data_IF_013259271877
#
_entry.id   IF_013259271877
#
_cell.length_a   1.000
_cell.length_b   1.000
_cell.length_c   1.000
_cell.angle_alpha   90.00
_cell.angle_beta   90.00
_cell.angle_gamma   90.00
#
_symmetry.space_group_name_H-M   'P 1'
#
loop_
_entity.id
_entity.type
_entity.pdbx_description
1 polymer ?
#
# COMPACT_ATOMS: atom_id res chain seq x y z
N UNK A 1 12.29 5.90 6.16
CA UNK A 1 11.62 5.77 7.47
C UNK A 1 10.83 7.30 7.47
N UNK A 2 11.43 8.61 7.05
CA UNK A 2 10.01 9.51 7.09
C UNK A 2 8.91 9.30 6.37
N UNK A 3 8.02 8.56 5.45
CA UNK A 3 7.08 7.71 5.41
C UNK A 3 6.79 7.45 6.27
N UNK A 4 7.36 6.23 7.06
CA UNK A 4 6.52 5.42 7.86
C UNK A 4 6.24 6.41 9.02
N UNK A 5 7.35 7.15 9.98
CA UNK A 5 6.86 8.06 10.47
C UNK A 5 5.21 8.89 10.35
N UNK A 6 5.28 9.37 9.13
CA UNK A 6 4.47 10.28 8.78
C UNK A 6 2.98 9.55 9.07
N UNK A 7 3.12 8.47 8.31
CA UNK A 7 1.78 7.42 8.24
C UNK A 7 1.14 7.14 9.81
N UNK A 8 2.46 6.83 10.54
CA UNK A 8 2.00 6.34 11.86
C UNK A 8 1.92 6.98 12.58
N UNK A 9 1.91 8.32 13.00
CA UNK A 9 1.59 9.61 13.49
C UNK A 9 0.45 9.71 12.94
N UNK A 10 -0.09 10.00 12.02
CA UNK A 10 -1.36 10.79 11.35
C UNK A 10 -2.26 8.97 11.80
N UNK A 11 -2.30 8.16 11.98
CA UNK A 11 -2.54 7.31 12.30
C UNK A 11 -3.59 6.93 13.68
N UNK A 12 -2.05 6.79 14.49
CA UNK A 12 -2.31 7.27 15.95
C UNK A 12 -2.65 8.58 16.62
N UNK A 13 -2.72 9.56 15.74
CA UNK A 13 -3.61 10.89 16.60
C UNK A 13 -4.49 11.42 15.69
N UNK A 14 -5.09 10.13 15.31
CA UNK A 14 -6.66 10.17 14.33
C UNK A 14 -6.28 11.27 13.53
N UNK A 15 -5.73 12.14 13.18
CA UNK A 15 -5.45 12.97 12.24
C UNK A 15 -5.32 12.87 10.59
N UNK A 16 -6.37 12.84 9.99
CA UNK A 16 -6.79 12.78 8.12
C UNK A 16 -5.54 13.27 7.72
N UNK A 17 -4.28 13.50 7.15
CA UNK A 17 -3.84 13.98 5.96
C UNK A 17 -3.42 13.52 4.53
N UNK A 18 -3.50 14.27 3.95
CA UNK A 18 -2.89 13.71 2.44
C UNK A 18 -1.83 12.70 2.26
N UNK A 19 -1.54 12.42 1.85
CA UNK A 19 0.19 11.79 1.70
C UNK A 19 0.54 10.85 0.32
N UNK A 20 1.71 9.71 0.07
CA UNK A 20 1.70 9.42 -0.91
C UNK A 20 1.62 7.94 -0.94
N UNK A 21 1.95 7.28 -1.75
CA UNK A 21 1.67 6.14 -2.07
C UNK A 21 3.06 5.56 -2.40
N UNK A 22 3.43 4.62 -1.52
CA UNK A 22 4.97 3.87 -1.60
C UNK A 22 4.66 3.05 -3.08
N UNK A 23 5.70 2.98 -4.14
CA UNK A 23 5.72 1.63 -4.89
C UNK A 23 7.05 0.95 -4.59
N UNK A 24 6.71 0.14 -4.51
CA UNK A 24 8.04 -1.13 -4.10
C UNK A 24 8.63 -1.89 -5.64
N UNK A 25 9.03 -1.33 -6.32
CA UNK A 25 9.53 -2.07 -7.91
C UNK A 25 11.23 -2.96 -7.23
N UNK A 26 10.84 -4.59 -7.97
CA UNK A 26 12.11 -5.12 -7.40
C UNK A 26 11.81 -6.42 -8.20
N UNK A 27 12.74 -7.38 -8.51
CA UNK A 27 12.72 -8.88 -8.80
C UNK A 27 11.99 -9.25 -7.50
N UNK A 28 11.76 -10.96 -7.97
CA UNK A 28 10.54 -11.52 -7.19
C UNK A 28 11.75 -11.96 -5.66
N UNK A 29 11.30 -12.93 -4.63
CA UNK A 29 12.03 -12.85 -3.90
C UNK A 29 12.49 -11.93 -2.93
N UNK A 30 12.33 -10.48 -3.34
CA UNK A 30 13.48 -9.43 -2.64
C UNK A 30 12.47 -8.79 -1.42
N UNK A 31 11.71 -9.43 -0.97
CA UNK A 31 11.53 -8.78 0.77
C UNK A 31 10.06 -7.49 0.38
N UNK A 32 9.66 -7.55 -0.80
CA UNK A 32 8.64 -6.63 -0.93
C UNK A 32 7.39 -7.08 -0.20
N UNK A 33 7.11 -8.12 -0.01
CA UNK A 33 5.55 -8.59 0.61
C UNK A 33 5.99 -8.44 2.37
N UNK A 34 7.20 -9.16 2.41
CA UNK A 34 8.03 -8.89 4.00
C UNK A 34 7.73 -7.53 4.41
N UNK A 35 8.23 -6.56 3.84
CA UNK A 35 8.35 -5.52 4.13
C UNK A 35 6.84 -4.86 4.70
N UNK A 36 5.83 -5.46 3.34
CA UNK A 36 4.56 -4.84 3.51
C UNK A 36 3.85 -5.45 5.17
N UNK A 37 3.97 -6.84 4.87
CA UNK A 37 3.13 -7.88 6.05
C UNK A 37 3.81 -7.24 7.39
N UNK A 38 4.94 -7.77 7.07
CA UNK A 38 5.46 -7.57 8.70
C UNK A 38 5.94 -6.81 9.17
N UNK A 39 6.66 -5.99 8.38
CA UNK A 39 7.40 -4.16 9.13
C UNK A 39 5.97 -2.83 9.01
N UNK A 40 5.36 -3.20 8.08
CA UNK A 40 4.05 -2.38 8.00
C UNK A 40 2.88 -2.44 8.78
N UNK A 41 2.67 -4.29 8.63
CA UNK A 41 1.14 -4.87 8.92
C UNK A 41 2.05 -4.56 10.94
N UNK A 42 3.64 -5.18 11.31
CA UNK A 42 3.72 -5.16 12.52
C UNK A 42 3.74 -3.82 13.11
N UNK A 43 4.20 -2.41 12.47
CA UNK A 43 4.13 -1.17 13.25
C UNK A 43 2.97 -0.70 13.44
N UNK A 44 2.01 -0.92 12.65
CA UNK A 44 0.12 -0.31 12.71
C UNK A 44 -0.61 -1.64 13.91
N UNK A 45 0.21 -2.31 14.19
CA UNK A 45 -0.90 -3.36 14.76
C UNK A 45 -1.67 -3.95 14.23
N UNK A 46 -1.98 -4.54 12.50
CA UNK A 46 -2.87 -4.77 11.63
C UNK A 46 -2.27 -5.21 10.54
N UNK A 47 -3.08 -6.17 10.06
CA UNK A 47 -2.87 -6.71 9.04
C UNK A 47 -2.75 -5.66 7.79
N UNK A 48 -2.22 -5.52 7.00
CA UNK A 48 -2.92 -4.51 5.79
C UNK A 48 -3.61 -5.66 4.71
N UNK A 49 -4.60 -4.54 4.24
CA UNK A 49 -5.60 -5.40 3.48
C UNK A 49 -5.53 -5.05 1.98
N UNK A 50 -5.58 -6.30 1.82
CA UNK A 50 -5.08 -6.43 0.04
C UNK A 50 -6.31 -6.03 -0.36
N UNK A 51 -6.14 -4.56 -1.62
CA UNK A 51 -6.77 -3.74 -2.07
C UNK A 51 -6.82 -3.76 -3.47
N UNK A 52 -6.15 -5.13 -3.95
CA UNK A 52 -5.85 -5.58 -5.26
C UNK A 52 -7.31 -5.35 -6.01
N UNK A 53 -8.03 -6.28 -6.01
CA UNK A 53 -9.46 -5.97 -6.67
C UNK A 53 -10.68 -4.87 -6.62
N UNK A 54 -10.35 -4.36 -5.34
CA UNK A 54 -10.96 -3.26 -5.11
C UNK A 54 -10.12 -1.85 -5.90
N UNK A 55 -9.19 -2.00 -6.53
CA UNK A 55 -8.40 -0.74 -6.97
C UNK A 55 -8.55 -0.83 -8.32
N UNK A 56 -8.41 -2.39 -8.80
CA UNK A 56 -8.39 -2.82 -9.92
C UNK A 56 -10.04 -2.74 -11.24
N UNK A 57 -10.60 -3.88 -10.03
CA UNK A 57 -12.10 -4.39 -10.38
C UNK A 57 -13.05 -3.22 -9.96
N UNK A 58 -13.26 -2.50 -9.07
CA UNK A 58 -13.92 -1.48 -8.19
C UNK A 58 -14.88 -1.85 -7.67
N UNK A 59 -14.55 -3.09 -6.96
CA UNK A 59 -15.47 -3.39 -6.13
C UNK A 59 -16.22 -2.22 -5.12
N UNK A 60 -17.41 -2.57 -5.03
CA UNK A 60 -18.32 -1.35 -4.11
C UNK A 60 -17.71 -1.19 -2.83
N UNK A 61 -17.66 -2.37 -2.29
CA UNK A 61 -17.45 -2.66 -0.75
C UNK A 61 -16.12 -2.12 -0.58
N UNK A 62 -15.99 -1.07 0.98
CA UNK A 62 -14.43 -0.54 0.87
C UNK A 62 -14.56 -1.12 2.79
N UNK A 63 -15.40 -1.42 3.52
CA UNK A 63 -15.43 -2.01 4.66
C UNK A 63 -13.67 -2.61 5.11
N UNK A 64 -13.71 -3.53 4.20
CA UNK A 64 -12.32 -4.05 4.49
C UNK A 64 -10.95 -3.48 4.28
N UNK A 65 -10.84 -2.28 3.38
CA UNK A 65 -9.96 -1.68 3.03
C UNK A 65 -10.04 -0.47 4.55
N UNK A 66 -11.22 0.34 4.23
CA UNK A 66 -10.94 0.93 5.52
C UNK A 66 -10.67 0.66 6.51
N UNK A 67 -10.95 -0.24 6.81
CA UNK A 67 -10.66 -0.89 8.26
C UNK A 67 -8.68 -1.59 9.00
N UNK A 68 -8.20 -1.35 7.60
CA UNK A 68 -6.85 -1.40 7.62
C UNK A 68 -6.11 -0.13 7.58
N UNK A 69 -4.62 0.48 8.46
CA UNK A 69 -3.98 1.68 8.50
C UNK A 69 -3.08 1.65 6.37
N UNK A 70 -2.80 0.24 6.45
CA UNK A 70 -2.39 -0.35 5.13
C UNK A 70 -2.92 -0.84 4.23
N UNK A 71 -3.28 -0.19 2.95
CA UNK A 71 -3.97 -0.17 1.70
C UNK A 71 -2.69 -1.17 0.74
N UNK A 72 -2.43 -2.56 1.11
CA UNK A 72 -1.71 -3.00 -0.12
C UNK A 72 -2.16 -3.82 -1.51
N UNK A 73 -1.25 -3.82 -2.46
CA UNK A 73 -1.92 -4.14 -3.68
C UNK A 73 -0.15 -4.58 -4.01
N UNK A 74 -0.50 -6.22 -3.94
CA UNK A 74 1.07 -6.83 -3.65
C UNK A 74 0.31 -8.13 -4.60
N UNK A 75 1.27 -8.74 -5.68
CA UNK A 75 1.51 -9.78 -6.49
C UNK A 75 -0.09 -9.63 -7.72
N UNK A 76 -0.28 -8.39 -7.83
CA UNK A 76 -1.95 -8.56 -8.63
C UNK A 76 -1.04 -8.44 -10.18
N UNK A 77 -2.12 -9.32 -11.16
CA UNK A 77 -2.02 -9.22 -12.05
C UNK A 77 -1.96 -7.90 -13.11
N UNK A 78 -1.30 -7.60 -14.03
CA UNK A 78 -0.66 -6.30 -15.21
C UNK A 78 -2.22 -6.10 -15.36
N UNK A 79 -2.53 -4.59 -15.48
CA UNK A 79 -3.64 -4.15 -16.20
C UNK A 79 -3.51 -3.88 -17.30
N UNK A 80 -4.23 -4.78 -18.18
CA UNK A 80 -3.89 -4.87 -19.64
C UNK A 80 -4.82 -3.75 -20.13
N UNK A 81 -6.18 -3.01 -20.04
CA UNK A 81 -6.91 -2.66 -20.94
C UNK A 81 -6.66 -0.99 -20.62
N UNK A 82 -6.21 -0.34 -21.75
CA UNK A 82 -6.44 1.72 -20.86
C UNK A 82 -7.56 1.67 -19.67
N UNK A 83 -8.72 1.20 -20.21
CA UNK A 83 -9.84 1.98 -18.96
C UNK A 83 -9.72 1.15 -17.37
N UNK A 84 -8.85 -0.07 -17.50
CA UNK A 84 -8.34 -0.48 -16.22
C UNK A 84 -7.09 0.34 -15.48
N UNK A 85 -6.28 0.96 -16.71
CA UNK A 85 -5.33 1.79 -15.91
C UNK A 85 -5.78 3.41 -15.61
N UNK A 86 -6.47 3.83 -16.25
CA UNK A 86 -7.35 4.68 -15.81
C UNK A 86 -7.99 4.90 -14.49
N UNK A 87 -9.12 4.02 -14.24
CA UNK A 87 -9.46 3.54 -13.02
C UNK A 87 -8.72 3.15 -11.87
N UNK A 88 -7.81 2.62 -12.27
CA UNK A 88 -6.79 2.36 -11.37
C UNK A 88 -6.09 3.61 -10.32
N UNK A 89 -5.49 4.85 -11.82
CA UNK A 89 -5.41 5.91 -11.81
C UNK A 89 -6.03 6.72 -10.68
N UNK A 90 -7.16 6.60 -11.37
CA UNK A 90 -8.48 7.69 -10.37
C UNK A 90 -8.42 7.25 -9.03
N UNK A 91 -8.74 5.66 -8.48
CA UNK A 91 -8.60 5.41 -7.60
C UNK A 91 -7.03 5.54 -6.61
N UNK A 92 -6.07 5.54 -6.81
CA UNK A 92 -5.38 5.69 -6.69
C UNK A 92 -4.72 7.30 -6.37
N UNK A 93 -5.41 8.23 -6.98
CA UNK A 93 -5.18 9.14 -6.95
C UNK A 93 -6.64 10.54 -5.77
N UNK A 94 -7.66 9.35 -6.17
CA UNK A 94 -8.58 8.79 -4.78
C UNK A 94 -8.12 8.90 -3.27
N UNK A 95 -7.64 7.88 -3.20
CA UNK A 95 -7.11 7.34 -1.96
C UNK A 95 -5.67 8.29 -0.84
N UNK A 96 -4.95 8.59 -2.09
CA UNK A 96 -3.85 9.88 -1.58
C UNK A 96 -4.16 10.92 -1.42
N UNK A 97 -5.39 11.48 -1.87
CA UNK A 97 -5.85 13.06 -1.93
C UNK A 97 -6.85 13.04 -1.38
N UNK A 98 -7.48 12.11 -0.63
CA UNK A 98 -8.33 12.63 0.02
C UNK A 98 -8.47 12.24 1.53
N UNK A 99 -8.58 12.82 2.48
CA UNK A 99 -9.06 13.12 3.93
C UNK A 99 -10.18 12.95 4.92
N UNK A 100 -11.28 11.90 3.72
CA UNK A 100 -12.79 11.31 3.66
C UNK A 100 -12.82 10.37 2.98
N UNK A 101 -13.07 9.31 3.09
CA UNK A 101 -13.06 7.93 2.25
C UNK A 101 -14.50 7.57 2.07
N UNK A 102 -15.48 7.15 0.92
CA UNK A 102 -16.93 6.64 1.07
C UNK A 102 -16.70 5.03 1.97
N UNK A 103 -17.11 4.86 2.82
CA UNK A 103 -17.53 3.58 3.71
C UNK A 103 -18.73 2.92 3.16
N UNK A 104 -18.53 2.01 2.52
CA UNK A 104 -19.75 0.89 2.27
C UNK A 104 -19.94 -0.62 2.59
N UNK A 105 -20.29 -1.13 3.38
CA UNK A 105 -20.31 -2.38 4.03
C UNK A 105 -22.17 -3.02 3.38
N UNK A 106 -21.63 -4.30 3.67
CA UNK A 106 -22.98 -4.87 2.88
C UNK A 106 -24.09 -4.80 4.17
N UNK A 107 -25.37 -4.58 3.66
CA UNK A 107 -25.88 -4.36 4.82
C UNK A 107 -26.29 -3.44 5.98
N UNK A 108 -25.26 -2.56 5.38
CA UNK A 108 -24.95 -1.11 6.17
C UNK A 108 -25.11 0.01 5.38
N UNK A 109 -25.73 1.55 5.82
CA UNK A 109 -26.03 2.72 5.56
C UNK A 109 -24.44 3.16 4.69
N UNK A 110 -24.26 3.42 3.69
CA UNK A 110 -23.29 3.92 3.27
C UNK A 110 -22.80 5.38 3.53
N UNK A 111 -21.75 5.90 3.87
CA UNK A 111 -21.57 7.04 4.55
C UNK A 111 -20.33 7.24 4.35
N UNK A 112 -19.28 8.71 5.00
CA UNK A 112 -18.13 8.82 4.81
C UNK A 112 -17.52 8.52 5.79
N UNK A 113 -15.99 8.11 6.32
CA UNK A 113 -15.04 8.27 7.53
C UNK A 113 -13.88 8.70 7.34
N UNK A 114 -13.52 9.61 7.95
CA UNK A 114 -11.81 9.71 8.19
C UNK A 114 -11.12 8.95 7.58
N UNK A 115 -10.18 9.74 6.74
CA UNK A 115 -9.41 8.16 6.01
C UNK A 115 -7.79 8.38 6.87
N UNK A 116 -7.46 7.86 7.40
CA UNK A 116 -5.51 7.25 8.05
C UNK A 116 -5.02 6.82 7.27
N UNK A 117 -5.43 5.55 6.08
CA UNK A 117 -4.52 4.87 5.48
C UNK A 117 -3.23 5.24 4.76
N UNK A 118 -3.01 3.94 3.90
CA UNK A 118 -1.94 4.57 3.23
C UNK A 118 -2.16 3.27 2.06
N UNK A 119 -1.33 3.26 0.59
CA UNK A 119 -1.47 2.88 0.15
C UNK A 119 -0.16 2.32 -0.44
N UNK A 120 0.31 1.11 -0.26
CA UNK A 120 1.69 0.71 -0.92
C UNK A 120 1.79 -0.82 -1.86
N UNK A 121 1.94 -0.37 -2.89
CA UNK A 121 1.94 -1.29 -4.22
C UNK A 121 3.15 -2.20 -4.28
N UNK A 122 3.28 -3.46 -4.60
CA UNK A 122 4.38 -3.59 -4.83
C UNK A 122 4.50 -5.24 -6.10
N UNK A 123 5.31 -4.52 -6.65
CA UNK A 123 5.56 -4.97 -8.24
C UNK A 123 7.25 -5.58 -8.40
N UNK A 124 6.94 -6.13 -9.63
CA UNK A 124 7.88 -7.11 -10.56
C UNK A 124 8.62 -6.36 -11.20
N UNK A 125 9.94 -6.05 -11.62
CA UNK A 125 10.26 -4.93 -12.16
C UNK A 125 10.53 -4.94 -13.93
N UNK A 126 10.05 -6.74 -14.46
CA UNK A 126 9.04 -7.01 -15.55
C UNK A 126 8.44 -6.06 -16.31
N UNK A 127 8.29 -5.84 -17.66
CA UNK A 127 7.99 -4.87 -18.51
C UNK A 127 5.93 -4.59 -18.20
N UNK A 128 6.12 -6.64 -17.53
CA UNK A 128 4.31 -6.76 -17.38
C UNK A 128 4.18 -6.28 -16.66
N UNK A 129 4.80 -6.39 -15.08
CA UNK A 129 4.14 -6.19 -13.81
C UNK A 129 4.22 -4.69 -13.75
N UNK A 130 5.21 -3.71 -14.07
CA UNK A 130 4.99 -2.29 -14.45
C UNK A 130 3.66 -2.09 -14.85
N UNK A 131 3.00 -2.35 -16.19
CA UNK A 131 1.69 -2.09 -16.09
C UNK A 131 0.74 -1.81 -15.25
N UNK A 132 1.09 -2.11 -14.36
CA UNK A 132 -0.29 -1.55 -13.11
C UNK A 132 0.12 -0.52 -12.49
N UNK A 133 1.33 0.52 -12.47
CA UNK A 133 1.58 1.72 -12.72
C UNK A 133 0.71 2.59 -13.46
N UNK A 134 0.17 3.60 -13.13
CA UNK A 134 -0.26 4.46 -13.87
C UNK A 134 0.64 5.26 -14.57
N UNK A 135 0.39 5.54 -15.77
CA UNK A 135 1.38 6.83 -16.19
C UNK A 135 2.26 7.97 -15.36
N UNK A 136 3.46 8.27 -15.45
CA UNK A 136 3.60 9.05 -14.74
C UNK A 136 4.18 10.41 -14.77
N UNK A 137 2.96 10.94 -15.36
CA UNK A 137 2.39 12.28 -15.56
C UNK A 137 2.65 13.17 -13.99
N UNK A 138 2.97 14.21 -14.21
CA UNK A 138 2.94 15.28 -12.89
C UNK A 138 2.15 15.50 -12.43
N UNK A 139 0.73 14.98 -12.15
CA UNK A 139 0.25 14.41 -11.53
C UNK A 139 0.02 13.48 -10.25
N UNK A 140 0.63 12.32 -11.32
CA UNK A 140 1.13 10.90 -10.56
C UNK A 140 2.03 11.25 -10.03
N UNK A 141 3.01 11.58 -10.25
CA UNK A 141 4.51 11.71 -9.86
C UNK A 141 4.60 12.64 -8.46
N UNK A 142 3.72 13.13 -8.19
CA UNK A 142 3.61 14.53 -6.84
C UNK A 142 3.08 13.18 -5.98
N UNK A 143 2.38 11.83 -6.89
CA UNK A 143 1.44 11.34 -5.39
C UNK A 143 1.88 9.81 -5.31
N UNK A 144 3.29 9.52 -6.00
CA UNK A 144 4.14 8.33 -5.69
C UNK A 144 5.34 8.59 -5.13
N UNK A 145 5.93 7.87 -4.01
CA UNK A 145 7.35 7.61 -4.10
C UNK A 145 8.06 6.00 -4.61
N UNK A 146 8.24 5.98 -5.62
CA UNK A 146 8.94 5.38 -5.80
C UNK A 146 10.43 4.10 -5.30
N UNK A 147 10.71 2.98 -4.93
CA UNK A 147 11.79 2.81 -4.20
C UNK A 147 11.92 1.32 -5.18
N UNK A 148 13.01 1.14 -5.67
CA UNK A 148 13.53 0.05 -6.38
C UNK A 148 14.41 -0.98 -5.64
N UNK A 149 13.71 -1.91 -4.70
CA UNK A 149 14.63 -2.93 -4.05
C UNK A 149 15.76 -3.32 -4.87
N UNK A 150 17.17 -3.23 -4.27
CA UNK A 150 18.63 -3.95 -4.51
C UNK A 150 18.34 -5.23 -4.77
N UNK A 151 19.56 -5.99 -5.53
CA UNK A 151 20.09 -6.87 -5.59
C UNK A 151 20.53 -7.50 -4.32
N UNK A 152 21.24 -6.76 -3.51
CA UNK A 152 21.39 -6.97 -1.90
C UNK A 152 20.95 -8.40 -1.40
N UNK A 153 21.24 -9.33 -1.36
CA UNK A 153 21.57 -10.57 -0.32
C UNK A 153 21.21 -9.97 1.36
N UNK A 154 19.49 -10.24 1.63
CA UNK A 154 19.34 -10.19 3.48
C UNK A 154 20.76 -11.26 3.94
N UNK A 155 21.16 -10.66 4.72
CA UNK A 155 22.05 -11.12 6.17
C UNK A 155 21.72 -12.73 6.94
N UNK A 156 20.61 -12.41 6.94
CA UNK A 156 19.30 -13.72 7.35
C UNK A 156 19.05 -14.57 6.50
N UNK A 157 19.78 -16.15 6.44
CA UNK A 157 18.79 -16.94 5.32
C UNK A 157 17.98 -17.58 5.65
N UNK A 158 17.68 -17.59 6.72
CA UNK A 158 16.34 -18.23 7.76
C UNK A 158 14.87 -16.81 7.52
N UNK A 159 13.69 -17.38 7.02
CA UNK A 159 12.58 -16.62 6.99
C UNK A 159 12.23 -16.30 8.33
N UNK A 160 12.15 -17.30 9.12
CA UNK A 160 11.77 -17.30 10.51
C UNK A 160 12.11 -16.20 11.42
N UNK A 161 13.97 -16.43 11.58
CA UNK A 161 15.18 -15.64 11.73
C UNK A 161 15.17 -14.41 11.86
N UNK A 162 14.66 -13.79 9.98
CA UNK A 162 14.15 -12.68 9.94
C UNK A 162 13.40 -11.96 10.02
N UNK A 163 11.79 -12.81 9.88
CA UNK A 163 11.02 -12.28 11.03
C UNK A 163 10.63 -12.15 12.45
N UNK A 164 11.46 -13.25 12.83
CA UNK A 164 11.83 -12.92 14.56
C UNK A 164 12.35 -11.81 14.68
N UNK A 165 13.77 -11.33 13.88
CA UNK A 165 14.50 -10.44 14.13
C UNK A 165 13.60 -8.66 13.88
N UNK A 166 12.70 -8.60 12.77
CA UNK A 166 11.44 -7.70 12.42
C UNK A 166 10.71 -7.39 13.71
N UNK A 167 10.47 -8.23 14.38
CA UNK A 167 9.27 -8.19 15.24
C UNK A 167 10.20 -7.14 16.76
N UNK A 168 11.57 -8.33 16.98
CA UNK A 168 12.17 -7.27 17.90
C UNK A 168 12.40 -5.55 17.97
N UNK A 169 12.72 -5.40 16.22
CA UNK A 169 12.91 -3.88 15.93
C UNK A 169 11.84 -3.13 15.95
N UNK A 170 10.83 -3.28 15.72
CA UNK A 170 9.89 -2.86 15.45
C UNK A 170 9.46 -1.67 16.52
N UNK A 171 9.53 -2.03 17.90
CA UNK A 171 8.90 -1.26 19.36
C UNK A 171 10.58 0.18 18.99
N UNK A 172 11.78 -0.05 18.07
CA UNK A 172 12.57 1.16 17.86
C UNK A 172 12.14 1.78 16.82
N UNK A 173 10.88 1.53 15.78
CA UNK A 173 10.81 1.93 14.60
C UNK A 173 9.16 2.93 15.03
N UNK A 174 8.54 2.82 15.85
CA UNK A 174 7.27 4.05 16.35
C UNK A 174 8.20 4.66 17.11
#
# INVERSE_FOLDING_TARGET
LAWMKYAYTNYYNMTPKLGQAIVLAGPMGKGKTLFIKKVLGGLFGKEPSDAGNHMVDGTPWTDYVVDSPIMAIDDQEALTSAQQLAKFSAMLKKYVSSEMINYNAKFKQTGQVPWFGRVVIACNTDSESLRILPNMDISNAKKISLFRTSDHRMQFPARETTERLITAELPFLA
#
